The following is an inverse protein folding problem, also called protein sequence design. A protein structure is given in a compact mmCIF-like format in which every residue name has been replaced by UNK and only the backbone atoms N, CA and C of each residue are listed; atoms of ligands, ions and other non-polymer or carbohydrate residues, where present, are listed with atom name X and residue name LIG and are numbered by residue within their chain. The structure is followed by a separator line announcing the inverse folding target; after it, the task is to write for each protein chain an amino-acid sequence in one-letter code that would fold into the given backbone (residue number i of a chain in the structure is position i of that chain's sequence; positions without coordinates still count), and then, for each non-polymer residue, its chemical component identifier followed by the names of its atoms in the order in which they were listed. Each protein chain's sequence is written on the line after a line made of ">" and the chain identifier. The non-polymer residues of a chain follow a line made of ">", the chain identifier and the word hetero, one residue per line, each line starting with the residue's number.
data_IF_603546908864
#
_entry.id   IF_603546908864
#
_cell.length_a   1.000
_cell.length_b   1.000
_cell.length_c   1.000
_cell.angle_alpha   90.00
_cell.angle_beta   90.00
_cell.angle_gamma   90.00
#
_symmetry.space_group_name_H-M   'P 1'
#
loop_
_entity.id
_entity.type
_entity.pdbx_description
1 polymer ?
#
# COMPACT_ATOMS: atom_id res chain seq x y z
N UNK A 1 24.10 7.17 4.41
CA UNK A 1 22.80 7.25 4.83
C UNK A 1 21.79 5.85 4.43
N UNK A 2 21.48 5.54 5.40
CA UNK A 2 20.46 4.08 5.32
C UNK A 2 19.22 4.63 3.96
N UNK A 3 18.65 4.10 3.59
CA UNK A 3 17.63 4.21 2.33
C UNK A 3 16.45 4.49 3.40
N UNK A 4 16.06 5.62 3.92
CA UNK A 4 15.30 5.74 5.07
C UNK A 4 13.96 5.34 4.52
N UNK A 5 13.43 3.90 3.88
CA UNK A 5 11.90 3.98 4.13
C UNK A 5 11.36 4.54 5.52
N UNK A 6 10.63 5.82 5.77
CA UNK A 6 10.35 5.90 6.88
C UNK A 6 8.71 6.05 6.82
N UNK A 7 7.89 5.27 7.25
CA UNK A 7 6.36 5.88 7.78
C UNK A 7 5.81 4.45 7.01
N UNK A 8 4.74 4.16 7.76
CA UNK A 8 4.03 3.20 7.25
C UNK A 8 2.36 3.51 6.47
N UNK A 9 2.68 4.60 5.71
CA UNK A 9 1.67 4.84 4.83
C UNK A 9 1.67 4.26 3.53
N UNK A 10 2.46 3.87 3.09
CA UNK A 10 2.29 2.48 1.78
C UNK A 10 1.61 1.33 2.08
N UNK A 11 1.40 0.82 3.50
CA UNK A 11 0.42 -0.17 4.62
C UNK A 11 -1.04 0.37 4.13
N UNK A 12 -1.06 1.50 4.61
CA UNK A 12 -2.32 2.41 4.70
C UNK A 12 -3.30 2.45 3.82
N UNK A 13 -2.58 2.53 2.38
CA UNK A 13 -3.23 2.85 0.95
C UNK A 13 -3.37 1.40 0.68
N UNK A 14 -2.64 0.25 1.24
CA UNK A 14 -2.66 -1.31 0.81
C UNK A 14 -4.13 -1.57 1.62
N UNK A 15 -4.17 -1.41 2.86
CA UNK A 15 -5.58 -1.81 3.54
C UNK A 15 -7.02 -0.55 2.77
N UNK A 16 -6.91 0.29 3.08
CA UNK A 16 -7.77 1.34 2.48
C UNK A 16 -7.96 0.53 0.53
N UNK A 17 -7.06 0.49 0.22
CA UNK A 17 -7.64 0.28 -1.42
C UNK A 17 -8.10 -1.47 -1.41
N UNK A 18 -7.79 -2.30 -0.84
CA UNK A 18 -8.01 -3.34 -0.26
C UNK A 18 -9.64 -3.43 0.13
N UNK A 19 -9.65 -2.41 1.32
CA UNK A 19 -11.11 -2.42 1.50
C UNK A 19 -12.37 -1.76 0.48
N UNK A 20 -12.17 -0.44 -0.32
CA UNK A 20 -12.84 -0.54 -0.92
C UNK A 20 -12.74 -1.43 -2.20
N UNK A 21 -11.86 -2.27 -2.82
CA UNK A 21 -12.14 -3.66 -3.86
C UNK A 21 -13.42 -3.90 -2.99
N UNK A 22 -13.27 -4.49 -1.72
CA UNK A 22 -14.54 -4.98 -0.73
C UNK A 22 -15.69 -5.10 -1.40
N UNK A 23 -15.94 -3.65 -0.80
CA UNK A 23 -16.99 -2.61 -0.88
C UNK A 23 -17.64 -2.89 -2.39
N UNK A 24 -16.97 -2.35 -3.20
CA UNK A 24 -17.14 -2.81 -4.72
C UNK A 24 -17.10 -3.88 -5.22
N UNK A 25 -16.97 -5.12 -4.97
CA UNK A 25 -17.11 -6.53 -5.36
C UNK A 25 -18.49 -6.94 -4.75
N UNK A 26 -19.11 -6.70 -3.20
CA UNK A 26 -19.70 -7.04 -2.17
C UNK A 26 -20.92 -6.01 -2.25
N UNK A 27 -20.84 -5.11 -2.96
CA UNK A 27 -22.03 -3.96 -3.57
C UNK A 27 -23.40 -4.23 -3.21
N UNK A 28 -23.91 -5.45 -3.94
CA UNK A 28 -25.04 -6.19 -4.37
C UNK A 28 -25.97 -6.55 -3.37
N UNK A 29 -24.83 -7.21 -2.43
CA UNK A 29 -25.32 -7.68 -1.46
C UNK A 29 -25.23 -7.14 0.09
N UNK A 30 -24.95 -5.68 0.32
CA UNK A 30 -24.64 -5.23 1.43
C UNK A 30 -26.16 -4.36 1.58
N UNK A 31 -26.13 -4.45 2.53
CA UNK A 31 -27.67 -3.10 2.95
C UNK A 31 -27.47 -1.74 2.29
N UNK A 32 -28.14 -1.30 2.33
CA UNK A 32 -27.90 0.08 1.37
C UNK A 32 -27.36 1.12 2.28
N UNK A 33 -27.53 0.97 3.61
CA UNK A 33 -26.80 2.38 4.55
C UNK A 33 -25.38 1.95 4.69
N UNK A 34 -24.94 0.46 4.73
CA UNK A 34 -23.39 0.65 5.26
C UNK A 34 -22.84 0.61 4.20
N UNK A 35 -23.40 0.89 2.75
CA UNK A 35 -22.38 0.56 1.40
C UNK A 35 -22.13 1.67 1.24
N UNK A 36 -23.21 3.04 1.46
CA UNK A 36 -22.85 4.32 1.01
C UNK A 36 -21.39 4.33 2.32
N UNK A 37 -22.19 4.45 3.76
CA UNK A 37 -21.23 4.43 4.78
C UNK A 37 -19.71 4.26 4.50
N UNK A 38 -19.50 3.13 3.99
CA UNK A 38 -18.00 2.51 3.78
C UNK A 38 -17.76 3.55 2.67
N UNK A 39 -18.42 3.38 1.63
CA UNK A 39 -17.77 4.22 0.15
C UNK A 39 -17.55 5.71 0.64
N UNK A 40 -18.27 6.33 1.14
CA UNK A 40 -18.18 7.98 1.60
C UNK A 40 -16.87 7.87 2.27
N UNK A 41 -16.43 6.86 3.30
CA UNK A 41 -15.51 6.97 4.64
C UNK A 41 -14.42 6.95 3.34
N UNK A 42 -14.01 5.52 2.48
CA UNK A 42 -13.10 5.24 1.59
C UNK A 42 -12.33 6.62 0.72
N UNK A 43 -13.42 7.12 0.17
CA UNK A 43 -13.34 8.21 -0.52
C UNK A 43 -13.09 9.58 0.43
N UNK A 44 -13.41 9.86 0.98
CA UNK A 44 -12.92 10.72 2.24
C UNK A 44 -11.34 10.58 2.24
N UNK A 45 -11.15 9.06 3.12
CA UNK A 45 -10.30 9.07 3.51
C UNK A 45 -9.08 8.97 2.49
N UNK A 46 -9.21 8.36 1.51
CA UNK A 46 -7.91 8.57 0.30
C UNK A 46 -7.98 9.84 -0.51
N UNK A 47 -9.08 10.29 -0.91
CA UNK A 47 -9.25 12.06 -1.26
C UNK A 47 -8.39 13.23 0.03
N UNK A 48 -8.62 12.90 0.90
CA UNK A 48 -7.68 13.87 1.58
C UNK A 48 -6.44 13.49 1.87
N UNK A 49 -5.51 12.41 1.48
CA UNK A 49 -4.26 11.66 1.58
C UNK A 49 -3.65 12.20 -0.08
N UNK A 50 -4.70 12.32 -0.98
CA UNK A 50 -4.51 12.64 -2.47
C UNK A 50 -3.86 13.75 -2.20
N UNK A 51 -5.53 14.52 -2.05
CA UNK A 51 -5.21 16.30 -1.50
C UNK A 51 -4.07 16.67 -0.92
N UNK A 52 -3.88 15.77 -0.07
CA UNK A 52 -2.45 16.25 1.02
C UNK A 52 -1.07 16.05 0.30
N UNK A 53 -0.69 14.95 -0.48
CA UNK A 53 0.32 14.67 -0.99
C UNK A 53 0.21 15.41 -2.68
N UNK A 54 -0.65 16.05 -3.24
CA UNK A 54 -0.58 17.14 -3.88
C UNK A 54 -0.26 18.80 -3.73
N UNK A 55 -0.62 18.72 -2.16
CA UNK A 55 -0.55 20.41 -1.77
C UNK A 55 0.90 20.36 -1.14
N UNK A 56 1.58 19.09 -0.61
CA UNK A 56 2.86 19.27 -0.28
C UNK A 56 3.78 19.32 -1.67
N UNK A 57 3.08 19.18 -2.50
CA UNK A 57 3.97 18.78 -4.39
C UNK A 57 4.05 20.08 -4.56
N UNK A 58 3.20 21.24 -4.38
CA UNK A 58 2.91 22.36 -4.97
C UNK A 58 3.24 23.66 -3.98
N UNK A 59 3.32 23.23 -2.92
CA UNK A 59 3.42 24.03 -1.33
C UNK A 59 5.17 24.40 -1.53
N UNK A 60 5.22 25.73 -1.30
CA UNK A 60 6.86 26.27 -0.70
C UNK A 60 7.24 24.97 0.60
N UNK A 61 8.43 24.84 0.33
CA UNK A 61 9.00 23.59 1.12
C UNK A 61 9.32 24.61 2.59
N UNK A 62 8.68 23.70 3.94
CA UNK A 62 8.51 24.15 5.16
C UNK A 62 9.79 23.89 5.53
N UNK A 63 11.15 24.85 6.29
CA UNK A 63 11.89 24.75 6.90
C UNK A 63 12.14 23.39 7.88
N UNK A 64 10.83 22.81 8.26
CA UNK A 64 10.40 21.78 9.77
C UNK A 64 9.74 20.73 8.84
N UNK A 65 9.57 20.24 7.97
CA UNK A 65 8.57 19.27 7.15
C UNK A 65 9.82 18.15 6.68
N UNK A 66 9.89 17.59 7.35
CA UNK A 66 10.64 16.35 7.77
C UNK A 66 10.88 15.41 5.93
N UNK A 67 11.40 14.53 5.72
CA UNK A 67 11.55 13.87 4.39
C UNK A 67 9.61 13.56 4.04
N UNK A 68 9.57 14.18 2.56
CA UNK A 68 8.31 14.05 2.33
C UNK A 68 7.81 12.82 2.07
N UNK A 69 6.72 12.36 1.84
CA UNK A 69 6.15 10.83 1.87
C UNK A 69 6.59 10.56 0.43
N UNK A 70 6.93 9.21 -0.01
CA UNK A 70 6.80 8.80 -1.43
C UNK A 70 5.85 8.84 -1.98
N UNK A 71 5.34 9.15 -3.11
CA UNK A 71 3.98 9.43 -4.18
C UNK A 71 4.34 7.74 -4.20
N UNK A 72 5.49 7.57 -4.74
CA UNK A 72 5.23 5.91 -5.44
C UNK A 72 5.05 4.82 -4.56
N UNK A 73 5.75 4.91 -3.14
CA UNK A 73 5.42 4.46 -2.34
C UNK A 73 3.67 3.93 -1.78
N UNK A 74 3.07 5.06 -1.89
CA UNK A 74 1.43 5.15 -1.72
C UNK A 74 0.93 4.51 -3.29
N UNK A 75 1.00 4.95 -4.56
CA UNK A 75 0.85 4.32 -5.75
C UNK A 75 0.60 2.81 -5.35
N UNK A 76 2.12 2.36 -5.32
CA UNK A 76 2.07 0.77 -5.05
C UNK A 76 1.54 0.09 -4.12
N UNK A 77 1.33 0.70 -2.65
CA UNK A 77 0.61 0.21 -1.75
C UNK A 77 -1.00 -0.12 -1.93
N UNK A 78 -1.32 0.93 -2.87
CA UNK A 78 -2.72 1.26 -3.52
C UNK A 78 -3.06 -0.43 -4.60
N UNK A 79 -1.92 -0.33 -5.47
CA UNK A 79 -2.23 -1.26 -6.40
C UNK A 79 -1.94 -2.69 -5.37
N UNK A 80 -1.01 -2.62 -4.52
CA UNK A 80 -0.66 -3.77 -3.95
C UNK A 80 -2.19 -4.28 -3.48
N UNK A 81 -2.68 -3.19 -2.19
CA UNK A 81 -4.09 -3.52 -1.75
C UNK A 81 -5.64 -3.59 -2.79
N UNK A 82 -5.63 -3.21 -4.00
CA UNK A 82 -6.42 -3.26 -5.26
C UNK A 82 -6.08 -5.00 -5.31
N UNK A 83 -4.91 -5.05 -5.91
CA UNK A 83 -4.58 -6.80 -6.23
C UNK A 83 -4.97 -7.82 -5.05
N UNK A 84 -4.91 -7.71 -3.72
CA UNK A 84 -4.77 -8.19 -2.87
C UNK A 84 -6.31 -8.54 -2.39
N UNK A 85 -6.76 -7.43 -2.45
CA UNK A 85 -8.69 -7.28 -1.88
C UNK A 85 -9.38 -8.19 -3.11
N UNK A 86 -9.33 -8.10 -4.83
CA UNK A 86 -9.75 -8.95 -5.62
C UNK A 86 -9.79 -10.15 -5.49
N UNK A 87 -8.54 -10.50 -5.16
CA UNK A 87 -7.62 -11.87 -4.71
C UNK A 87 -7.94 -12.43 -3.93
N UNK A 88 -8.34 -11.88 -2.54
CA UNK A 88 -8.72 -12.73 -1.67
C UNK A 88 -10.30 -12.62 -1.70
N UNK A 89 -10.76 -12.14 -2.06
CA UNK A 89 -12.43 -12.04 -1.80
C UNK A 89 -13.43 -12.70 -3.37
N UNK A 90 -12.58 -12.60 -4.47
CA UNK A 90 -12.74 -13.88 -5.50
C UNK A 90 -12.63 -15.06 -4.32
N UNK A 91 -11.43 -15.05 -3.61
CA UNK A 91 -10.97 -16.47 -3.85
C UNK A 91 -12.04 -17.01 -2.60
N UNK A 92 -13.06 -16.21 -1.57
CA UNK A 92 -14.13 -16.32 -0.62
C UNK A 92 -15.20 -16.60 -0.79
N UNK A 93 -15.84 -16.10 -1.74
CA UNK A 93 -17.42 -17.01 -2.79
C UNK A 93 -16.87 -18.05 -3.49
N UNK A 94 -16.20 -18.20 -4.11
CA UNK A 94 -15.49 -19.38 -4.49
C UNK A 94 -15.04 -20.11 -3.73
N UNK A 95 -15.69 -20.91 -3.47
CA UNK A 95 -14.64 -21.99 -2.20
C UNK A 95 -13.30 -22.48 -2.63
N UNK A 96 -12.66 -22.56 -1.49
CA UNK A 96 -10.99 -22.45 -1.57
C UNK A 96 -10.51 -23.32 -2.53
N UNK A 97 -11.08 -24.30 -3.23
CA UNK A 97 -11.42 -25.64 -4.01
C UNK A 97 -10.41 -25.56 -5.43
N UNK A 98 -9.31 -24.80 -5.64
CA UNK A 98 -8.82 -24.92 -6.42
C UNK A 98 -7.17 -24.28 -6.10
N UNK A 99 -6.59 -24.12 -4.28
CA UNK A 99 -5.64 -24.39 -3.75
C UNK A 99 -4.54 -23.11 -4.41
N UNK A 100 -4.30 -23.56 -5.96
CA UNK A 100 -3.12 -22.50 -6.45
C UNK A 100 -2.91 -21.29 -6.09
N UNK A 101 -3.91 -20.56 -6.06
CA UNK A 101 -4.11 -18.79 -6.61
C UNK A 101 -3.59 -18.51 -4.72
N UNK A 102 -4.49 -19.33 -3.67
CA UNK A 102 -3.86 -18.96 -2.61
C UNK A 102 -2.28 -19.31 -2.30
N UNK A 103 -1.50 -20.20 -3.05
CA UNK A 103 -0.17 -20.66 -2.90
C UNK A 103 0.46 -19.44 -3.38
N UNK A 104 -0.06 -18.64 -4.51
CA UNK A 104 0.70 -17.73 -5.50
C UNK A 104 0.50 -16.46 -4.71
N UNK A 105 -0.46 -15.88 -3.78
CA UNK A 105 -0.24 -15.21 -3.08
C UNK A 105 1.06 -15.01 -1.76
N UNK A 106 0.64 -16.11 -1.23
CA UNK A 106 1.65 -16.58 -0.22
C UNK A 106 3.00 -16.53 -0.42
N UNK A 107 3.19 -17.28 -1.28
CA UNK A 107 4.37 -17.26 -1.92
C UNK A 107 5.20 -16.04 -2.86
N UNK A 108 4.03 -14.87 -3.25
CA UNK A 108 4.41 -14.02 -3.83
C UNK A 108 4.99 -12.59 -2.56
N UNK A 109 4.22 -13.00 -1.86
CA UNK A 109 4.26 -12.01 -0.29
C UNK A 109 5.57 -12.74 0.31
N UNK A 110 5.70 -13.77 0.40
CA UNK A 110 7.73 -14.28 1.08
C UNK A 110 8.30 -13.64 0.28
N UNK A 111 8.09 -13.69 -0.93
CA UNK A 111 9.65 -13.64 -1.91
C UNK A 111 9.24 -12.09 -1.70
N UNK A 112 8.48 -11.62 -1.92
CA UNK A 112 8.73 -9.65 -1.73
C UNK A 112 8.96 -9.32 -0.38
N UNK A 113 8.70 -10.02 0.73
CA UNK A 113 9.22 -9.89 2.12
C UNK A 113 10.59 -10.07 1.98
N UNK A 114 10.80 -11.61 1.86
CA UNK A 114 12.73 -12.00 1.29
C UNK A 114 13.34 -10.50 0.23
N UNK A 115 13.02 -10.40 -0.24
CA UNK A 115 13.47 -9.28 -1.42
C UNK A 115 13.51 -7.90 -0.48
N UNK A 116 12.62 -7.66 0.05
CA UNK A 116 12.64 -6.12 0.87
C UNK A 116 14.07 -6.37 2.08
N UNK A 117 13.51 -7.06 2.84
CA UNK A 117 14.96 -7.89 3.83
C UNK A 117 16.33 -7.78 3.01
N UNK A 118 16.32 -8.39 2.34
CA UNK A 118 17.65 -8.83 1.23
C UNK A 118 18.22 -7.10 0.64
N UNK A 119 17.11 -6.34 0.44
CA UNK A 119 17.43 -4.95 -0.68
C UNK A 119 17.91 -4.15 0.52
N UNK A 120 17.05 -4.41 2.09
CA UNK A 120 17.63 -3.37 2.98
C UNK A 120 18.82 -3.90 3.68
N UNK A 121 19.01 -4.78 3.77
CA UNK A 121 20.45 -5.55 4.08
C UNK A 121 21.52 -5.35 3.20
N UNK A 122 21.81 -5.45 1.89
CA UNK A 122 22.81 -5.41 1.30
C UNK A 122 22.78 -4.24 0.03
N UNK A 123 21.93 -3.82 -0.22
CA UNK A 123 21.97 -3.40 -1.09
C UNK A 123 23.08 -1.80 -1.61
N UNK A 124 23.53 -1.30 -0.02
CA UNK A 124 24.44 -0.41 -0.16
C UNK A 124 25.96 -0.90 -0.47
N UNK A 125 26.10 -2.17 -0.32
CA UNK A 125 27.43 -3.28 -0.45
C UNK A 125 27.49 -3.55 -1.88
N UNK A 126 26.21 -3.84 -2.55
CA UNK A 126 26.32 -4.11 -3.45
C UNK A 126 26.03 -3.03 -4.95
N UNK A 127 25.86 -1.65 -4.88
CA UNK A 127 25.21 -0.77 -5.37
C UNK A 127 26.97 -0.29 -4.75
N UNK A 128 28.08 -0.14 -4.15
CA UNK A 128 28.85 0.34 -3.93
C UNK A 128 29.00 2.03 -3.10
N UNK A 129 27.72 1.93 -2.75
CA UNK A 129 27.25 3.65 -2.23
C UNK A 129 27.54 3.61 -0.90
N UNK A 130 28.93 4.53 -0.92
CA UNK A 130 29.17 5.07 0.10
C UNK A 130 28.60 5.56 1.47
N UNK A 131 28.14 4.92 2.63
CA UNK A 131 27.39 5.58 3.86
C UNK A 131 28.36 6.49 4.31
N UNK A 132 27.93 7.87 4.08
CA UNK A 132 28.08 9.38 5.01
C UNK A 132 28.25 8.83 6.34
N UNK A 133 29.58 9.45 7.24
CA UNK A 133 29.76 8.85 8.71
C UNK A 133 28.85 9.52 9.42
N UNK A 134 28.30 9.10 10.36
CA UNK A 134 27.31 9.66 11.54
C UNK A 134 27.63 10.91 12.15
N UNK A 135 26.89 11.85 12.08
CA UNK A 135 27.16 13.39 12.78
C UNK A 135 27.64 13.08 14.14
#
# INVERSE_FOLDING_TARGET
>A
MRAPVVGGSGGVYALCSAHLANVVMNWAGMRCPYKLLRMILALVCMSSEVGRAVWLRFSPPLPSSGPQPSFMAHLSGAVVGISMGLLILRSYEESLQKQCSWWVIVFSFITFLLFAIFWNIFAYELLGVQIPPPP
#
